data_IF_564174976832
#
_entry.id   IF_564174976832
#
_cell.length_a   1.000
_cell.length_b   1.000
_cell.length_c   1.000
_cell.angle_alpha   90.00
_cell.angle_beta   90.00
_cell.angle_gamma   90.00
#
_symmetry.space_group_name_H-M   'P 1'
#
loop_
_entity.id
_entity.type
_entity.pdbx_description
1 polymer ?
#
# COMPACT_ATOMS: atom_id res chain seq x y z
N UNK A 1 5.41 -29.97 -39.54
CA UNK A 1 3.76 -29.77 -38.95
C UNK A 1 3.55 -28.95 -37.94
N UNK A 2 3.20 -27.20 -38.24
CA UNK A 2 3.06 -26.41 -37.34
C UNK A 2 2.46 -26.49 -36.50
N UNK A 3 2.82 -26.29 -35.22
CA UNK A 3 2.16 -26.36 -33.82
C UNK A 3 0.89 -25.29 -33.76
N UNK A 4 0.32 -25.49 -34.12
CA UNK A 4 -1.17 -25.05 -33.98
C UNK A 4 -1.50 -23.91 -32.45
N UNK A 5 -0.57 -23.37 -32.00
CA UNK A 5 -0.75 -22.42 -30.70
C UNK A 5 -2.22 -22.78 -29.93
N UNK A 6 -2.75 -23.65 -30.07
CA UNK A 6 -3.81 -23.82 -28.93
C UNK A 6 -3.04 -24.14 -27.23
N UNK A 7 -3.41 -22.94 -26.44
CA UNK A 7 -3.24 -22.84 -25.00
C UNK A 7 -4.26 -24.27 -24.54
N UNK A 8 -3.79 -25.24 -23.93
CA UNK A 8 -4.47 -26.12 -23.93
C UNK A 8 -4.47 -25.97 -22.23
N UNK A 9 -5.39 -25.83 -21.25
CA UNK A 9 -5.73 -26.10 -19.55
C UNK A 9 -5.76 -27.47 -19.01
N UNK A 10 -5.42 -27.86 -18.41
CA UNK A 10 -5.92 -28.65 -17.39
C UNK A 10 -6.37 -28.33 -16.02
N UNK A 11 -7.44 -29.01 -15.81
CA UNK A 11 -9.03 -28.89 -14.82
C UNK A 11 -8.69 -30.11 -14.48
N UNK A 12 -7.88 -30.66 -13.22
CA UNK A 12 -7.66 -32.42 -13.23
C UNK A 12 -7.49 -33.14 -14.13
N UNK A 13 -8.14 -34.25 -14.40
CA UNK A 13 -8.46 -35.10 -15.70
C UNK A 13 -8.55 -34.69 -17.03
N UNK A 14 -9.39 -33.10 -17.32
CA UNK A 14 -10.49 -32.42 -18.32
C UNK A 14 -9.22 -31.70 -19.46
N UNK A 15 -9.23 -31.98 -20.16
CA UNK A 15 -8.59 -31.26 -21.53
C UNK A 15 -9.21 -30.11 -21.88
N UNK A 16 -8.76 -28.69 -21.68
CA UNK A 16 -9.72 -27.60 -22.17
C UNK A 16 -8.94 -26.79 -23.29
N UNK A 17 -9.56 -26.80 -24.04
CA UNK A 17 -8.56 -25.71 -25.40
C UNK A 17 -9.75 -24.47 -24.97
N UNK A 18 -8.43 -23.64 -25.15
CA UNK A 18 -8.80 -22.26 -24.60
C UNK A 18 -9.27 -21.14 -26.24
N UNK A 19 -9.93 -20.67 -26.59
CA UNK A 19 -10.26 -19.64 -27.72
C UNK A 19 -9.18 -18.60 -28.23
N UNK A 20 -8.41 -18.50 -29.07
CA UNK A 20 -7.81 -17.39 -29.06
C UNK A 20 -8.14 -15.95 -28.76
N UNK A 21 -9.70 -15.82 -28.72
CA UNK A 21 -9.97 -14.25 -28.22
C UNK A 21 -9.91 -14.37 -26.65
N UNK A 22 -10.67 -15.55 -26.42
CA UNK A 22 -10.33 -15.09 -24.99
C UNK A 22 -8.80 -15.39 -24.19
N UNK A 23 -7.83 -16.15 -24.47
CA UNK A 23 -6.32 -15.76 -24.62
C UNK A 23 -5.95 -14.42 -24.32
N UNK A 24 -6.21 -13.45 -25.83
CA UNK A 24 -6.27 -12.13 -25.78
C UNK A 24 -6.67 -11.12 -24.39
N UNK A 25 -7.58 -11.52 -23.84
CA UNK A 25 -8.02 -11.06 -22.78
C UNK A 25 -7.83 -11.10 -21.62
N UNK A 26 -7.42 -12.37 -21.35
CA UNK A 26 -6.65 -13.09 -20.29
C UNK A 26 -5.04 -12.43 -20.40
N UNK A 27 -4.87 -11.80 -21.26
CA UNK A 27 -3.14 -11.72 -21.54
C UNK A 27 -3.27 -10.18 -21.00
N UNK A 28 -4.36 -9.14 -21.26
CA UNK A 28 -4.73 -8.06 -21.29
C UNK A 28 -5.06 -7.73 -19.46
N UNK A 29 -5.79 -8.15 -19.08
CA UNK A 29 -6.36 -8.33 -17.81
C UNK A 29 -4.80 -8.54 -16.95
N UNK A 30 -4.49 -9.95 -17.27
CA UNK A 30 -2.94 -10.25 -16.59
C UNK A 30 -2.18 -8.73 -16.38
N UNK A 31 -1.65 -8.41 -17.43
CA UNK A 31 -0.77 -7.39 -17.76
C UNK A 31 -1.53 -6.06 -16.86
N UNK A 32 -2.81 -5.92 -17.04
CA UNK A 32 -3.60 -4.44 -15.79
C UNK A 32 -3.16 -5.04 -14.47
N UNK A 33 -3.51 -6.46 -14.22
CA UNK A 33 -3.17 -6.56 -12.95
C UNK A 33 -2.14 -6.51 -12.27
N UNK A 34 -1.15 -6.90 -12.85
CA UNK A 34 0.24 -6.71 -12.62
C UNK A 34 0.64 -5.20 -12.27
N UNK A 35 0.17 -4.47 -13.71
CA UNK A 35 0.63 -2.96 -12.93
C UNK A 35 -0.23 -2.22 -12.02
N UNK A 36 -1.58 -2.39 -11.86
CA UNK A 36 -2.19 -2.24 -10.71
C UNK A 36 -1.73 -2.89 -9.40
N UNK A 37 -1.05 -3.40 -9.27
CA UNK A 37 0.01 -3.57 -8.05
C UNK A 37 1.01 -3.04 -7.86
N UNK A 38 1.70 -2.55 -8.86
CA UNK A 38 2.69 -1.44 -9.02
C UNK A 38 2.31 -0.28 -8.95
N UNK A 39 1.39 0.08 -9.53
CA UNK A 39 0.54 1.06 -9.02
C UNK A 39 0.37 1.70 -7.65
N UNK A 40 -0.35 0.43 -7.06
CA UNK A 40 -0.62 0.31 -5.37
C UNK A 40 0.15 0.84 -4.84
N UNK A 41 1.96 -0.20 -5.12
CA UNK A 41 3.16 0.38 -4.06
C UNK A 41 3.68 1.27 -4.68
N UNK A 42 3.04 2.61 -6.10
CA UNK A 42 3.83 3.75 -6.03
C UNK A 42 2.90 4.93 -5.22
N UNK A 43 1.79 4.54 -5.09
CA UNK A 43 0.64 5.48 -5.06
C UNK A 43 1.03 4.98 -2.91
N UNK A 44 1.42 4.20 -2.17
CA UNK A 44 1.32 4.14 -0.74
C UNK A 44 3.15 4.85 -0.10
N UNK A 45 4.18 4.51 -1.85
CA UNK A 45 5.13 5.47 -1.49
C UNK A 45 4.91 6.63 -1.68
N UNK A 46 3.93 7.49 -2.56
CA UNK A 46 3.27 8.55 -2.18
C UNK A 46 2.74 8.94 -0.99
N UNK A 47 2.07 8.56 -0.34
CA UNK A 47 1.61 9.03 0.70
C UNK A 47 2.46 8.67 2.18
N UNK A 48 3.13 7.70 1.71
CA UNK A 48 4.07 7.08 3.29
C UNK A 48 5.20 8.73 3.68
N UNK A 49 5.62 9.05 2.30
CA UNK A 49 6.63 9.78 1.53
C UNK A 49 6.15 11.14 1.86
N UNK A 50 4.99 11.65 1.44
CA UNK A 50 4.17 12.43 1.94
C UNK A 50 4.13 13.39 3.56
N UNK A 51 3.18 12.12 3.91
CA UNK A 51 2.99 11.79 5.47
C UNK A 51 4.23 12.10 6.59
N UNK A 52 5.49 11.58 6.17
CA UNK A 52 6.78 11.85 6.53
C UNK A 52 7.59 12.93 6.20
N UNK A 53 7.44 13.08 4.96
CA UNK A 53 8.76 14.48 4.26
C UNK A 53 7.96 16.14 4.89
N UNK A 54 6.67 16.15 4.16
CA UNK A 54 6.36 17.15 4.04
C UNK A 54 5.52 17.20 5.34
N UNK A 55 4.61 16.56 5.92
CA UNK A 55 4.01 16.82 7.08
C UNK A 55 5.13 16.77 8.55
N UNK A 56 5.62 15.22 8.58
CA UNK A 56 6.26 15.33 10.02
C UNK A 56 7.46 16.19 10.03
N UNK A 57 8.37 16.31 9.04
CA UNK A 57 9.39 17.14 8.66
C UNK A 57 9.64 18.77 7.87
N UNK A 58 8.27 18.87 7.32
CA UNK A 58 8.56 20.21 7.01
C UNK A 58 7.87 21.05 7.81
N UNK A 59 6.57 20.35 8.00
CA UNK A 59 5.46 21.33 9.03
C UNK A 59 5.76 21.00 10.54
N UNK A 60 6.52 20.50 10.77
CA UNK A 60 7.13 19.72 11.93
C UNK A 60 5.80 19.26 13.17
N UNK A 61 4.69 18.55 12.25
CA UNK A 61 3.44 18.08 12.74
C UNK A 61 4.00 16.67 13.04
N UNK A 62 4.28 15.96 13.89
CA UNK A 62 4.26 15.14 14.41
C UNK A 62 3.14 13.93 14.80
N UNK A 63 3.57 12.84 13.99
CA UNK A 63 2.19 11.90 14.31
C UNK A 63 1.88 11.70 15.65
N UNK A 64 0.01 11.49 16.08
CA UNK A 64 -0.40 10.61 17.05
C UNK A 64 0.03 9.32 16.66
N UNK A 65 0.05 8.59 18.05
CA UNK A 65 -0.04 7.20 18.41
C UNK A 65 -1.00 6.17 17.18
N UNK A 66 -2.35 6.62 16.96
CA UNK A 66 -2.98 6.27 15.76
C UNK A 66 -2.64 6.88 14.39
N UNK A 67 -1.99 7.85 14.01
CA UNK A 67 -1.45 8.40 12.96
C UNK A 67 -0.18 7.13 12.53
N UNK A 68 0.43 6.86 13.10
CA UNK A 68 1.44 6.13 13.25
C UNK A 68 1.11 4.50 12.93
N UNK A 69 0.05 3.97 13.54
CA UNK A 69 -0.52 2.81 13.44
C UNK A 69 -1.47 2.81 12.21
N UNK A 70 -1.87 3.75 11.81
CA UNK A 70 -2.65 3.47 10.35
C UNK A 70 -1.87 3.78 9.05
N UNK A 71 -0.16 4.39 9.61
CA UNK A 71 1.35 4.23 8.47
C UNK A 71 1.63 2.80 8.29
N UNK A 72 1.64 2.10 9.75
CA UNK A 72 1.62 1.00 9.70
C UNK A 72 0.48 0.00 8.99
N UNK A 73 -0.77 0.01 8.45
CA UNK A 73 -1.90 -0.52 8.20
C UNK A 73 -1.69 -0.57 7.03
N UNK A 74 -1.08 1.04 6.48
CA UNK A 74 -0.43 1.03 5.03
C UNK A 74 0.56 0.14 4.70
N UNK A 75 1.43 -0.14 5.70
CA UNK A 75 2.46 -0.36 5.20
C UNK A 75 2.45 -2.06 5.08
N UNK A 76 1.63 -2.48 6.16
CA UNK A 76 0.95 -4.39 5.84
C UNK A 76 -0.05 -4.58 4.62
N UNK A 77 -0.45 -3.56 4.34
CA UNK A 77 -1.86 -3.98 3.52
C UNK A 77 -0.54 -4.05 1.95
N UNK A 78 -0.04 -3.31 1.80
CA UNK A 78 1.39 -2.90 0.47
C UNK A 78 1.95 -3.91 0.67
N UNK A 79 2.70 -4.85 1.87
CA UNK A 79 3.21 -6.33 1.48
C UNK A 79 2.35 -7.42 1.12
N UNK A 80 0.99 -6.69 0.77
CA UNK A 80 0.37 -8.07 -0.03
C UNK A 80 0.96 -7.59 -1.67
N UNK A 81 0.43 -6.89 -2.09
CA UNK A 81 1.08 -6.61 -3.55
C UNK A 81 2.95 -6.52 -3.70
N UNK A 82 3.52 -6.09 -2.70
CA UNK A 82 5.09 -6.63 -2.68
C UNK A 82 5.21 -7.95 -3.40
N UNK A 83 4.49 -8.92 -2.25
CA UNK A 83 4.77 -10.93 -2.22
C UNK A 83 3.89 -10.40 -3.74
N UNK A 84 2.95 -10.57 -4.67
CA UNK A 84 2.19 -10.38 -5.81
C UNK A 84 3.18 -10.05 -6.52
N UNK A 85 3.77 -8.80 -6.88
CA UNK A 85 4.53 -8.13 -7.16
C UNK A 85 6.09 -9.00 -7.67
N UNK A 86 6.80 -9.18 -6.31
CA UNK A 86 8.17 -9.88 -6.42
C UNK A 86 7.76 -11.55 -6.75
N UNK A 87 6.91 -12.09 -6.42
CA UNK A 87 6.31 -13.66 -7.02
C UNK A 87 6.45 -13.44 -8.53
N UNK A 88 5.59 -12.53 -8.47
CA UNK A 88 5.54 -12.21 -10.24
C UNK A 88 6.58 -12.17 -11.11
N UNK A 89 7.30 -11.36 -10.81
CA UNK A 89 9.20 -10.99 -11.45
C UNK A 89 9.50 -12.20 -11.51
N UNK A 90 9.40 -13.18 -10.82
CA UNK A 90 10.55 -14.57 -10.53
C UNK A 90 9.46 -15.40 -11.13
N UNK A 91 8.89 -15.17 -11.83
CA UNK A 91 8.12 -16.29 -12.60
C UNK A 91 7.41 -17.61 -11.24
N UNK A 92 7.49 -17.30 -10.02
CA UNK A 92 7.02 -18.31 -9.43
C UNK A 92 5.68 -18.03 -8.38
N UNK A 93 4.76 -16.98 -8.85
CA UNK A 93 3.52 -16.55 -8.14
C UNK A 93 3.20 -17.94 -8.86
N UNK A 94 2.21 -18.23 -7.75
CA UNK A 94 1.07 -19.47 -7.88
C UNK A 94 -0.45 -18.64 -7.78
N UNK A 95 -1.42 -19.26 -8.19
CA UNK A 95 -2.92 -19.00 -8.07
C UNK A 95 -3.41 -18.78 -6.82
N UNK A 96 -2.83 -19.43 -5.46
CA UNK A 96 -3.02 -19.59 -4.18
C UNK A 96 -2.10 -18.08 -3.58
N UNK A 97 -0.68 -18.34 -3.86
CA UNK A 97 0.15 -17.10 -3.84
C UNK A 97 -0.22 -16.07 -4.11
N UNK A 98 -1.54 -15.43 -5.31
CA UNK A 98 -1.70 -14.73 -5.65
C UNK A 98 -2.57 -14.11 -4.40
N UNK A 99 -3.90 -15.13 -3.94
CA UNK A 99 -5.16 -15.15 -3.02
C UNK A 99 -4.48 -14.85 -1.69
N UNK A 100 -3.46 -15.16 -1.40
CA UNK A 100 -2.81 -15.00 0.15
C UNK A 100 -1.96 -13.47 -0.32
N UNK A 101 -1.45 -13.23 -1.21
CA UNK A 101 -1.27 -11.40 -1.37
C UNK A 101 -2.41 -10.54 -1.59
N UNK A 102 -3.20 -10.89 -2.04
CA UNK A 102 -4.78 -10.28 -1.75
C UNK A 102 -5.17 -10.00 -0.33
N UNK A 103 -5.27 -11.34 0.44
CA UNK A 103 -5.72 -11.37 1.26
C UNK A 103 -4.77 -10.46 2.29
N UNK A 104 -3.43 -10.88 2.70
CA UNK A 104 -2.44 -9.73 3.14
C UNK A 104 -2.94 -8.09 3.33
N UNK A 105 -3.08 -8.24 2.14
CA UNK A 105 -3.70 -6.52 1.60
C UNK A 105 -4.95 -6.34 2.34
N UNK A 106 -6.15 -7.20 2.41
CA UNK A 106 -6.81 -7.02 3.00
C UNK A 106 -7.22 -7.12 4.70
N UNK A 107 -6.38 -7.79 5.18
CA UNK A 107 -5.68 -8.06 6.61
C UNK A 107 -5.31 -6.46 7.09
N UNK A 108 -4.16 -6.18 5.99
CA UNK A 108 -3.30 -4.81 6.68
C UNK A 108 -4.50 -3.73 6.59
N UNK A 109 -4.96 -3.29 5.29
CA UNK A 109 -6.34 -2.59 5.46
C UNK A 109 -7.51 -2.77 6.32
N UNK A 110 -8.05 -4.00 6.91
CA UNK A 110 -8.62 -3.89 7.85
C UNK A 110 -8.24 -3.36 8.98
N UNK A 111 -6.97 -3.71 9.43
CA UNK A 111 -6.09 -3.09 10.79
C UNK A 111 -6.02 -1.52 10.97
N UNK A 112 -5.61 -0.43 9.71
CA UNK A 112 -5.75 0.43 9.32
C UNK A 112 -6.82 0.93 9.35
N UNK A 113 -7.59 0.70 8.66
CA UNK A 113 -9.29 1.12 8.84
C UNK A 113 -9.70 1.23 10.45
N UNK A 114 -9.67 -0.07 11.24
CA UNK A 114 -10.14 0.18 12.26
C UNK A 114 -9.57 1.33 12.82
N UNK A 115 -7.97 1.81 12.91
CA UNK A 115 -7.40 2.91 13.62
C UNK A 115 -7.92 4.07 12.89
N UNK A 116 -7.95 3.80 11.73
CA UNK A 116 -8.72 5.82 10.97
C UNK A 116 -10.11 5.54 11.67
N UNK A 117 -11.43 5.08 11.50
CA UNK A 117 -12.63 4.75 12.02
C UNK A 117 -12.47 5.57 13.99
N UNK A 118 -11.32 4.45 14.17
CA UNK A 118 -11.19 5.02 16.31
C UNK A 118 -11.13 6.52 16.02
N UNK A 119 -9.96 7.20 14.67
CA UNK A 119 -9.19 8.41 15.13
C UNK A 119 -10.99 9.59 14.74
N UNK A 120 -11.13 9.40 13.88
CA UNK A 120 -12.89 10.12 13.35
C UNK A 120 -13.49 9.96 14.25
N UNK A 121 -13.92 9.29 14.94
CA UNK A 121 -14.60 8.80 16.42
C UNK A 121 -14.46 9.49 17.41
N UNK A 122 -13.39 9.86 17.87
CA UNK A 122 -12.49 10.82 18.51
C UNK A 122 -12.79 12.29 18.43
N UNK A 123 -12.88 12.68 17.16
CA UNK A 123 -12.83 14.06 16.40
C UNK A 123 -14.11 13.98 16.28
N UNK A 124 -15.30 13.57 16.29
CA UNK A 124 -16.74 13.72 15.81
C UNK A 124 -17.45 14.92 16.44
N UNK A 125 -17.37 15.47 17.61
CA UNK A 125 -18.29 15.97 18.29
C UNK A 125 -18.10 17.48 17.45
N UNK A 126 -18.92 18.62 17.48
CA UNK A 126 -19.01 19.98 17.00
C UNK A 126 -18.17 20.44 17.57
N UNK A 127 -17.46 21.28 16.67
CA UNK A 127 -16.27 22.08 17.64
C UNK A 127 -15.22 21.53 17.78
N UNK A 128 -14.98 20.78 17.16
CA UNK A 128 -13.66 19.42 17.57
C UNK A 128 -12.67 20.02 16.36
N UNK A 129 -11.32 20.82 16.37
CA UNK A 129 -10.80 21.44 15.50
C UNK A 129 -10.41 19.64 14.39
N UNK A 130 -9.78 18.76 15.06
CA UNK A 130 -9.62 17.45 14.98
C UNK A 130 -7.91 17.58 15.02
N UNK A 131 -7.30 16.53 14.31
CA UNK A 131 -5.64 16.50 14.55
C UNK A 131 -4.81 16.51 13.28
N UNK A 132 -4.09 17.48 13.64
CA UNK A 132 -3.35 17.68 12.18
C UNK A 132 -4.14 18.82 11.11
N UNK A 133 -3.29 19.24 10.32
CA UNK A 133 -3.83 19.88 8.94
C UNK A 133 -4.80 19.09 8.28
N UNK A 134 -5.62 20.09 7.52
CA UNK A 134 -6.54 19.37 6.48
C UNK A 134 -6.74 19.05 5.57
N UNK A 135 -6.56 18.42 4.48
CA UNK A 135 -5.86 18.52 3.27
C UNK A 135 -7.30 18.51 2.09
N UNK A 136 -7.80 19.33 1.35
CA UNK A 136 -9.09 19.13 0.45
C UNK A 136 -10.49 19.31 1.44
N UNK A 137 -10.06 19.87 2.61
CA UNK A 137 -11.52 20.05 3.94
C UNK A 137 -11.37 18.27 4.68
N UNK A 138 -10.32 17.57 4.47
CA UNK A 138 -10.83 15.77 5.33
C UNK A 138 -9.54 16.10 5.72
N UNK A 139 -9.18 15.92 7.03
CA UNK A 139 -7.95 15.32 7.90
C UNK A 139 -7.49 14.33 7.02
N UNK A 140 -6.13 13.70 7.53
CA UNK A 140 -5.20 13.25 6.71
C UNK A 140 -6.26 11.33 7.09
N UNK A 141 -6.49 11.11 8.28
CA UNK A 141 -6.95 9.99 9.17
C UNK A 141 -8.18 9.62 8.27
N UNK A 142 -8.91 10.58 7.75
CA UNK A 142 -10.36 10.24 6.60
C UNK A 142 -9.80 9.90 5.11
N UNK A 143 -8.81 10.37 4.91
CA UNK A 143 -8.10 9.68 3.87
C UNK A 143 -7.67 8.63 3.86
N UNK A 144 -7.14 8.07 4.81
CA UNK A 144 -6.39 6.91 5.19
C UNK A 144 -7.34 5.92 5.44
N UNK A 145 -8.48 5.93 6.19
CA UNK A 145 -9.84 5.64 5.80
C UNK A 145 -10.33 4.84 4.72
N UNK A 146 -10.56 6.39 3.89
CA UNK A 146 -11.07 6.12 2.30
C UNK A 146 -10.17 5.10 1.75
N UNK A 147 -8.98 5.11 1.91
CA UNK A 147 -7.84 4.92 1.16
C UNK A 147 -7.86 3.31 1.07
N UNK A 148 -8.21 2.76 2.62
CA UNK A 148 -8.30 1.28 3.28
C UNK A 148 -9.47 0.75 2.72
N UNK A 149 -10.68 1.15 2.19
CA UNK A 149 -11.74 0.95 1.99
C UNK A 149 -11.64 1.04 0.65
N UNK A 150 -10.61 1.52 -0.41
CA UNK A 150 -10.33 1.40 -1.85
C UNK A 150 -9.61 0.05 -1.58
N UNK A 151 -8.67 -0.25 -0.69
CA UNK A 151 -8.06 -1.55 -1.25
C UNK A 151 -8.39 -2.79 -0.85
N UNK A 152 -9.46 -2.98 0.25
CA UNK A 152 -10.33 -3.53 0.80
C UNK A 152 -11.13 -4.43 -0.56
N UNK A 153 -12.23 -3.22 -1.49
CA UNK A 153 -12.76 -3.43 -2.29
C UNK A 153 -12.44 -3.96 -3.47
N UNK A 154 -10.98 -3.29 -4.16
CA UNK A 154 -10.17 -3.88 -4.95
C UNK A 154 -9.79 -5.42 -5.01
N UNK A 155 -9.40 -5.38 -3.63
CA UNK A 155 -8.90 -7.05 -3.13
C UNK A 155 -9.49 -7.96 -3.51
N UNK A 156 -11.21 -7.61 -2.83
CA UNK A 156 -12.63 -8.29 -2.90
C UNK A 156 -12.84 -8.54 -4.11
N UNK A 157 -13.10 -7.83 -5.28
CA UNK A 157 -13.14 -7.55 -6.45
C UNK A 157 -12.09 -8.54 -7.44
N UNK A 158 -10.85 -8.67 -6.90
CA UNK A 158 -10.00 -9.33 -7.37
C UNK A 158 -10.25 -10.60 -6.91
N UNK A 159 -10.30 -11.16 -5.19
CA UNK A 159 -10.49 -12.33 -5.04
C UNK A 159 -11.82 -13.14 -5.90
N UNK A 160 -12.69 -12.32 -5.74
CA UNK A 160 -14.46 -12.82 -6.58
C UNK A 160 -13.60 -13.38 -8.08
N UNK A 161 -13.06 -13.04 -8.31
CA UNK A 161 -12.95 -13.38 -10.40
C UNK A 161 -11.52 -14.09 -10.01
N UNK A 162 -10.92 -14.72 -9.06
CA UNK A 162 -9.93 -15.67 -8.78
C UNK A 162 -8.41 -15.60 -9.46
N UNK A 163 -8.45 -16.60 -10.78
CA UNK A 163 -7.15 -16.70 -11.28
C UNK A 163 -7.37 -15.83 -12.70
N UNK A 164 -8.55 -15.52 -13.03
CA UNK A 164 -8.98 -14.72 -14.05
C UNK A 164 -7.75 -13.59 -13.98
N UNK A 165 -7.49 -12.82 -13.09
CA UNK A 165 -6.25 -11.64 -12.72
C UNK A 165 -5.09 -11.90 -12.49
N UNK A 166 -4.79 -13.22 -12.85
CA UNK A 166 -3.39 -13.72 -12.64
C UNK A 166 -2.61 -12.81 -13.08
N UNK A 167 -1.46 -11.97 -12.40
CA UNK A 167 -0.86 -10.76 -13.03
C UNK A 167 0.48 -11.53 -13.67
N UNK A 168 0.76 -11.10 -15.05
CA UNK A 168 1.30 -10.95 -15.72
C UNK A 168 2.73 -10.15 -15.95
N UNK A 169 4.07 -10.39 -15.63
CA UNK A 169 4.88 -9.47 -15.40
C UNK A 169 5.36 -9.16 -17.09
N UNK A 170 5.91 -8.20 -16.92
CA UNK A 170 6.74 -7.76 -18.11
C UNK A 170 7.86 -8.18 -18.83
N UNK A 171 7.81 -8.21 -19.79
CA UNK A 171 9.14 -9.00 -20.58
C UNK A 171 10.29 -8.28 -20.52
N UNK A 172 9.54 -6.64 -20.93
CA UNK A 172 10.93 -5.91 -20.64
C UNK A 172 11.69 -5.70 -20.33
N UNK A 173 13.32 -5.53 -20.54
CA UNK A 173 14.15 -6.06 -19.00
C UNK A 173 13.80 -4.33 -18.27
N UNK A 174 13.56 -2.98 -19.11
CA UNK A 174 14.16 -2.01 -18.70
C UNK A 174 12.56 -1.83 -17.53
N UNK A 175 11.61 -2.37 -18.58
CA UNK A 175 10.34 -2.51 -17.02
C UNK A 175 10.54 -3.49 -15.82
N UNK A 176 11.00 -4.46 -16.19
CA UNK A 176 11.16 -5.24 -15.11
C UNK A 176 12.60 -4.45 -13.70
N UNK A 177 13.14 -3.74 -14.30
CA UNK A 177 14.15 -2.86 -13.83
C UNK A 177 13.52 -2.07 -12.97
N UNK A 178 12.98 -0.60 -13.62
CA UNK A 178 11.97 -0.02 -13.19
C UNK A 178 10.97 -0.52 -11.91
N UNK A 179 10.61 -1.81 -11.59
CA UNK A 179 9.61 -2.19 -11.26
C UNK A 179 10.81 -2.73 -9.37
N UNK A 180 11.74 -3.83 -10.13
CA UNK A 180 12.67 -3.36 -9.41
C UNK A 180 13.26 -2.37 -8.00
N UNK A 181 13.57 -0.98 -8.88
CA UNK A 181 13.48 0.08 -7.96
C UNK A 181 12.73 0.49 -7.20
N UNK A 182 11.10 0.69 -8.12
CA UNK A 182 10.05 1.00 -7.41
C UNK A 182 9.89 -0.01 -6.07
N UNK A 183 10.22 -1.69 -5.97
CA UNK A 183 10.27 -2.24 -4.89
C UNK A 183 11.45 -1.88 -3.80
N UNK A 184 12.72 -1.80 -4.18
CA UNK A 184 13.70 -1.41 -3.55
C UNK A 184 13.28 0.00 -2.42
N UNK A 185 12.77 0.98 -3.68
CA UNK A 185 12.40 2.58 -2.76
C UNK A 185 11.00 2.51 -1.62
N UNK A 186 10.38 1.48 -2.12
CA UNK A 186 9.28 0.62 -1.50
C UNK A 186 9.99 0.34 0.29
N UNK A 187 10.30 -0.53 -0.19
CA UNK A 187 11.41 -1.13 1.33
C UNK A 187 12.17 -0.20 1.78
N UNK A 188 13.27 0.94 1.39
CA UNK A 188 13.30 2.27 1.84
C UNK A 188 12.94 2.46 2.57
N UNK A 189 11.37 3.04 2.10
CA UNK A 189 10.14 3.86 2.75
C UNK A 189 10.10 3.32 3.88
N UNK A 190 9.54 2.18 4.09
CA UNK A 190 9.48 1.02 5.00
C UNK A 190 10.21 1.39 6.17
N UNK A 191 11.83 1.17 6.07
CA UNK A 191 13.01 1.29 6.93
C UNK A 191 12.42 2.26 7.35
N UNK A 192 12.90 3.36 6.31
CA UNK A 192 12.83 5.16 6.71
C UNK A 192 11.91 5.59 7.71
N UNK A 193 10.51 4.85 7.57
CA UNK A 193 9.31 5.14 8.42
C UNK A 193 9.49 4.32 9.83
N UNK A 194 10.10 3.61 10.05
CA UNK A 194 10.30 2.35 11.24
C UNK A 194 11.61 3.41 12.14
N UNK A 195 12.41 3.75 11.11
CA UNK A 195 13.83 4.62 12.37
C UNK A 195 13.36 5.77 12.17
N UNK A 196 12.35 6.38 11.91
CA UNK A 196 11.65 7.34 12.27
C UNK A 196 10.61 7.64 13.78
N UNK A 197 9.77 6.57 13.14
CA UNK A 197 8.76 6.02 14.05
C UNK A 197 9.61 5.90 16.11
N UNK A 198 10.85 5.23 15.51
CA UNK A 198 12.07 4.80 16.66
C UNK A 198 12.46 6.05 17.43
N UNK A 199 12.89 6.94 16.52
CA UNK A 199 13.45 8.36 17.18
C UNK A 199 12.43 8.98 17.91
N UNK A 200 10.33 8.78 17.33
CA UNK A 200 10.06 9.64 17.96
C UNK A 200 9.05 8.65 19.28
N UNK A 201 9.10 8.00 19.91
CA UNK A 201 9.30 7.13 20.63
C UNK A 201 10.01 6.78 21.45
N UNK A 202 11.40 6.71 20.83
CA UNK A 202 12.30 5.82 21.65
C UNK A 202 12.23 4.88 22.48
N UNK A 203 12.41 4.36 23.66
CA UNK A 203 12.17 3.76 24.88
C UNK A 203 10.97 3.36 25.25
N UNK A 204 10.23 4.48 24.89
CA UNK A 204 8.83 4.63 25.85
C UNK A 204 7.99 2.88 25.47
N UNK A 205 6.78 2.79 26.25
CA UNK A 205 5.95 2.03 26.04
C UNK A 205 4.68 2.86 25.02
N UNK A 206 4.87 4.08 25.80
CA UNK A 206 3.41 5.04 25.25
C UNK A 206 4.22 6.23 24.85
N UNK A 207 3.30 6.21 23.50
CA UNK A 207 3.44 8.03 23.13
C UNK A 207 2.26 8.65 23.45
N UNK A 208 2.49 9.96 23.82
CA UNK A 208 1.22 10.90 24.27
C UNK A 208 0.78 11.01 22.82
N UNK A 209 -1.12 11.76 23.05
CA UNK A 209 -1.81 11.64 22.11
C UNK A 209 -1.43 12.72 20.94
N UNK A 210 -0.83 13.74 21.79
CA UNK A 210 -0.07 15.10 20.74
C UNK A 210 1.40 14.89 21.24
N UNK A 211 1.83 14.19 20.63
CA UNK A 211 3.43 14.50 20.72
C UNK A 211 3.80 15.46 20.19
N UNK A 212 5.04 16.42 20.92
CA UNK A 212 5.73 17.59 20.90
C UNK A 212 7.06 17.11 20.64
N UNK A 213 8.21 15.83 20.70
CA UNK A 213 9.39 16.08 20.84
C UNK A 213 9.39 14.33 20.08
N UNK A 214 10.86 14.89 19.43
CA UNK A 214 11.30 13.43 19.30
C UNK A 214 11.76 12.58 20.68
N UNK A 215 11.61 11.63 21.35
CA UNK A 215 11.55 11.44 22.94
C UNK A 215 13.38 10.71 22.77
N UNK A 216 13.23 10.44 21.56
CA UNK A 216 14.58 9.22 22.35
C UNK A 216 15.99 10.50 21.84
N UNK A 217 15.77 12.08 21.21
CA UNK A 217 16.51 12.76 21.20
C UNK A 217 16.65 13.93 21.83
N UNK A 218 15.11 14.08 22.50
CA UNK A 218 14.68 15.38 23.20
C UNK A 218 14.28 16.82 22.41
N UNK A 219 14.33 16.24 21.27
CA UNK A 219 14.38 17.55 20.32
C UNK A 219 13.11 17.98 19.89
N UNK A 220 12.35 19.36 19.69
CA UNK A 220 11.15 19.63 19.54
C UNK A 220 11.57 20.24 18.16
N UNK A 221 10.81 19.69 17.21
CA UNK A 221 10.69 20.21 15.63
C UNK A 221 10.51 21.34 15.51
N UNK A 222 10.76 22.32 14.70
CA UNK A 222 10.12 23.57 14.65
C UNK A 222 9.98 23.41 12.92
N UNK A 223 8.64 24.14 12.37
CA UNK A 223 8.41 24.27 11.30
C UNK A 223 9.49 24.79 10.32
N UNK A 224 9.47 24.75 9.05
CA UNK A 224 10.17 25.43 7.99
C UNK A 224 10.24 26.09 7.83
N UNK A 225 10.82 27.42 7.99
CA UNK A 225 10.56 28.96 7.70
C UNK A 225 10.02 29.38 6.12
N UNK A 226 8.64 29.40 6.11
CA UNK A 226 7.66 30.18 4.94
C UNK A 226 8.20 31.13 4.28
N UNK A 227 8.52 30.46 2.97
CA UNK A 227 9.03 31.52 2.49
C UNK A 227 7.93 32.99 2.08
N UNK A 228 8.56 34.19 2.85
CA UNK A 228 7.67 35.13 2.05
C UNK A 228 7.86 35.76 1.29
N UNK A 229 6.63 36.19 0.65
CA UNK A 229 6.19 36.54 -0.60
C UNK A 229 7.13 37.38 -0.87
#
# INVERSE_FOLDING_TARGET
MADTGKLTVFVGNTRFIVPEPERRWHRIIGKLGFWAQVFFLVAYIGVLSTAMFYFQFAQAELPCPLCISQRMGMMLSSLGALFIVSHSLKKTLTPSGFMTGLGMAILGALLGSAMSTRQILLHILPGDPGFGTAMFGLHLYTWALISFIVVMTFAGVLLTFGTEFLPIPPVNKWARGLVWGIIVIFVATIAINMVVVFFEEGFNWFLPDNPTSYQLIGVTPTPAPVPTP
#
